data_IF_651747688068
#
_entry.id   IF_651747688068
#
_cell.length_a   1.000
_cell.length_b   1.000
_cell.length_c   1.000
_cell.angle_alpha   90.00
_cell.angle_beta   90.00
_cell.angle_gamma   90.00
#
_symmetry.space_group_name_H-M   'P 1'
#
loop_
_entity.id
_entity.type
_entity.pdbx_description
1 polymer ?
#
# COMPACT_ATOMS: atom_id res chain seq x y z
N UNK A 1 -2.07 -59.58 -26.07
CA UNK A 1 -3.20 -58.84 -27.21
C UNK A 1 -4.11 -58.63 -26.71
N UNK A 2 -4.04 -57.23 -27.64
CA UNK A 2 -5.23 -55.96 -28.29
C UNK A 2 -5.78 -56.00 -26.97
N UNK A 3 -6.58 -54.48 -26.72
CA UNK A 3 -6.45 -53.29 -27.96
C UNK A 3 -6.53 -51.82 -27.04
N UNK A 4 -5.40 -51.08 -27.71
CA UNK A 4 -5.48 -49.95 -28.40
C UNK A 4 -7.02 -49.23 -28.53
N UNK A 5 -6.34 -47.66 -27.42
CA UNK A 5 -6.98 -46.27 -28.75
C UNK A 5 -7.53 -45.97 -27.68
N UNK A 6 -7.72 -44.65 -27.17
CA UNK A 6 -8.22 -43.21 -27.58
C UNK A 6 -8.99 -43.11 -26.31
N UNK A 7 -8.95 -42.28 -25.16
CA UNK A 7 -9.31 -41.34 -24.68
C UNK A 7 -8.90 -40.28 -24.74
N UNK A 8 -8.57 -39.04 -25.87
CA UNK A 8 -7.88 -37.70 -25.54
C UNK A 8 -8.64 -36.74 -24.58
N UNK A 9 -7.77 -36.66 -23.61
CA UNK A 9 -7.64 -35.58 -22.31
C UNK A 9 -6.84 -34.46 -23.19
N UNK A 10 -7.04 -33.56 -24.02
CA UNK A 10 -6.28 -32.59 -24.10
C UNK A 10 -6.56 -31.62 -23.01
N UNK A 11 -6.14 -31.40 -22.36
CA UNK A 11 -5.98 -30.40 -21.34
C UNK A 11 -4.92 -29.16 -22.16
N UNK A 12 -6.00 -28.31 -22.37
CA UNK A 12 -5.39 -26.67 -23.57
C UNK A 12 -3.90 -26.90 -22.72
N UNK A 13 -2.68 -26.95 -22.52
CA UNK A 13 -1.79 -25.98 -21.87
C UNK A 13 -0.94 -24.85 -22.73
N UNK A 14 -2.60 -23.91 -23.27
CA UNK A 14 -2.55 -22.94 -24.09
C UNK A 14 -3.14 -21.52 -23.75
N UNK A 15 -3.09 -21.57 -22.75
CA UNK A 15 -3.90 -20.19 -21.71
C UNK A 15 -2.49 -19.11 -21.24
N UNK A 16 -1.58 -19.44 -21.42
CA UNK A 16 -0.16 -18.82 -20.86
C UNK A 16 0.68 -17.89 -21.69
N UNK A 17 -0.30 -17.77 -23.41
CA UNK A 17 0.52 -16.97 -24.01
C UNK A 17 -0.27 -15.83 -25.05
N UNK A 18 -1.63 -15.77 -24.39
CA UNK A 18 -2.50 -14.65 -24.69
C UNK A 18 -2.12 -13.09 -23.99
N UNK A 19 -1.15 -12.47 -24.61
CA UNK A 19 -0.15 -11.23 -24.82
C UNK A 19 -1.97 -10.45 -23.87
N UNK A 20 -1.40 -8.94 -23.23
CA UNK A 20 -1.77 -7.63 -22.57
C UNK A 20 -2.35 -6.91 -23.43
N UNK A 21 -3.40 -8.21 -24.30
CA UNK A 21 -4.44 -6.79 -24.71
C UNK A 21 -5.54 -7.52 -25.61
N UNK A 22 -6.58 -8.07 -24.26
CA UNK A 22 -8.25 -7.95 -25.15
C UNK A 22 -8.82 -8.11 -23.41
N UNK A 23 -8.66 -7.28 -22.73
CA UNK A 23 -9.69 -7.12 -21.22
C UNK A 23 -10.61 -5.56 -21.14
N UNK A 24 -10.49 -5.14 -22.21
CA UNK A 24 -10.51 -3.51 -22.09
C UNK A 24 -12.01 -2.92 -21.74
N UNK A 25 -13.19 -3.38 -21.77
CA UNK A 25 -14.46 -3.22 -21.56
C UNK A 25 -15.28 -3.75 -21.07
N UNK A 26 -15.32 -5.19 -20.36
CA UNK A 26 -15.70 -6.09 -19.50
C UNK A 26 -15.62 -5.97 -17.95
N UNK A 27 -14.19 -5.25 -17.50
CA UNK A 27 -13.84 -5.26 -16.39
C UNK A 27 -13.80 -4.42 -15.58
N UNK A 28 -14.47 -3.24 -15.87
CA UNK A 28 -14.21 -1.64 -15.30
C UNK A 28 -14.68 -1.39 -14.01
N UNK A 29 -15.41 -2.41 -13.52
CA UNK A 29 -16.15 -2.03 -12.14
C UNK A 29 -15.85 -3.15 -11.45
N UNK A 30 -15.56 -4.42 -11.73
CA UNK A 30 -15.01 -5.20 -10.26
C UNK A 30 -13.34 -5.13 -9.91
N UNK A 31 -12.82 -4.47 -11.20
CA UNK A 31 -11.70 -4.68 -11.24
C UNK A 31 -10.86 -3.18 -10.35
N UNK A 32 -12.09 -2.32 -10.55
CA UNK A 32 -11.82 -0.73 -9.71
C UNK A 32 -11.60 -1.00 -8.15
N UNK A 33 -13.21 -1.57 -8.08
CA UNK A 33 -13.53 -2.18 -6.46
C UNK A 33 -11.97 -2.74 -6.03
N UNK A 34 -11.95 -4.03 -6.38
CA UNK A 34 -10.83 -4.73 -5.90
C UNK A 34 -8.92 -4.00 -6.01
N UNK A 35 -8.83 -3.34 -6.86
CA UNK A 35 -8.11 -2.35 -7.13
C UNK A 35 -8.09 -1.62 -5.58
N UNK A 36 -9.33 -0.43 -5.39
CA UNK A 36 -9.30 0.65 -4.59
C UNK A 36 -9.60 -0.14 -3.12
N UNK A 37 -9.92 -1.89 -3.12
CA UNK A 37 -9.63 -2.14 -1.75
C UNK A 37 -8.16 -2.53 -1.24
N UNK A 38 -7.40 -3.24 -2.18
CA UNK A 38 -5.97 -3.55 -2.11
C UNK A 38 -5.37 -1.54 -1.53
N UNK A 39 -5.54 -0.93 -2.75
CA UNK A 39 -4.83 0.27 -2.62
C UNK A 39 -5.36 0.83 -0.78
N UNK A 40 -6.19 0.74 -0.56
CA UNK A 40 -7.36 1.09 1.07
C UNK A 40 -6.06 0.14 1.98
N UNK A 41 -5.92 -1.04 1.95
CA UNK A 41 -5.45 -2.12 2.71
C UNK A 41 -4.14 -2.31 2.56
N UNK A 42 -3.45 -0.95 1.39
CA UNK A 42 -1.62 -0.96 1.73
C UNK A 42 -1.75 0.45 2.23
N UNK A 43 -2.64 1.65 2.15
CA UNK A 43 -3.09 2.50 2.70
C UNK A 43 -3.08 2.63 4.59
N UNK A 44 -3.71 1.67 4.97
CA UNK A 44 -4.05 1.22 6.21
C UNK A 44 -2.89 0.36 6.90
N UNK A 45 -1.81 -0.36 6.36
CA UNK A 45 -0.48 -1.34 6.36
C UNK A 45 0.08 0.14 6.88
N UNK A 46 0.87 0.86 5.58
CA UNK A 46 1.36 2.29 6.25
C UNK A 46 0.96 3.01 7.02
N UNK A 47 -0.31 3.37 7.20
CA UNK A 47 -0.96 4.57 8.79
C UNK A 47 -0.75 3.50 9.19
N UNK A 48 -1.04 2.22 9.80
CA UNK A 48 -0.45 1.32 11.13
C UNK A 48 0.80 1.55 11.26
N UNK A 49 1.99 1.36 10.64
CA UNK A 49 3.22 1.25 10.52
C UNK A 49 3.92 2.99 10.92
N UNK A 50 3.30 4.07 10.83
CA UNK A 50 3.25 5.08 11.31
C UNK A 50 3.51 5.24 12.62
N UNK A 51 1.90 4.77 12.82
CA UNK A 51 1.02 5.52 14.09
C UNK A 51 1.94 4.10 15.43
N UNK A 52 2.55 2.76 14.81
CA UNK A 52 3.13 2.27 15.66
C UNK A 52 4.68 2.97 16.23
N UNK A 53 5.06 3.75 15.54
CA UNK A 53 6.35 4.52 15.84
C UNK A 53 6.03 5.70 16.78
N UNK A 54 5.19 6.77 15.94
CA UNK A 54 4.55 7.46 16.58
C UNK A 54 4.23 7.38 18.30
N UNK A 55 3.58 6.42 18.05
CA UNK A 55 2.87 6.07 19.81
C UNK A 55 4.16 5.17 20.73
N UNK A 56 5.26 4.61 20.20
CA UNK A 56 5.94 4.18 21.34
C UNK A 56 7.06 5.40 21.35
N UNK A 57 6.75 6.81 21.15
CA UNK A 57 7.41 7.72 21.38
C UNK A 57 8.28 8.63 20.30
N UNK A 58 8.48 9.50 19.17
CA UNK A 58 9.51 9.71 18.20
C UNK A 58 10.49 10.56 19.33
N UNK A 59 11.02 9.52 19.99
CA UNK A 59 12.41 10.24 20.62
C UNK A 59 14.24 10.30 19.91
N UNK A 60 13.90 9.12 18.99
CA UNK A 60 15.12 9.11 18.46
C UNK A 60 15.07 9.85 16.62
N UNK A 61 16.70 9.91 16.76
CA UNK A 61 17.13 10.79 15.30
C UNK A 61 16.49 9.34 14.24
N UNK A 62 17.17 8.28 14.51
CA UNK A 62 16.25 7.51 13.90
C UNK A 62 15.03 7.21 13.70
N UNK A 63 14.17 7.09 14.74
CA UNK A 63 12.80 7.47 14.25
C UNK A 63 12.30 8.21 13.40
N UNK A 64 12.72 9.47 13.20
CA UNK A 64 12.40 10.35 12.77
C UNK A 64 12.84 10.38 11.21
N UNK A 65 13.92 9.80 11.00
CA UNK A 65 14.46 9.42 9.59
C UNK A 65 13.72 8.07 8.97
N UNK A 66 13.12 7.13 9.63
CA UNK A 66 12.42 5.90 9.29
C UNK A 66 11.09 6.67 8.95
N UNK A 67 10.22 7.90 9.72
CA UNK A 67 8.86 8.91 9.02
C UNK A 67 9.33 9.43 7.97
N UNK A 68 10.78 9.95 7.88
CA UNK A 68 10.77 10.69 6.68
C UNK A 68 11.01 10.01 5.68
N UNK A 69 11.62 8.45 5.30
CA UNK A 69 11.74 7.43 4.60
C UNK A 69 10.37 7.70 3.99
N UNK A 70 9.10 7.47 5.33
CA UNK A 70 8.12 6.68 4.68
C UNK A 70 7.14 7.98 3.91
N UNK A 71 7.11 9.21 3.60
CA UNK A 71 6.38 10.13 3.23
C UNK A 71 5.83 9.80 2.13
N UNK A 72 7.02 9.42 0.86
CA UNK A 72 6.96 9.19 -0.36
C UNK A 72 5.92 8.06 -0.38
N UNK A 73 6.05 6.76 0.41
CA UNK A 73 5.50 5.66 0.46
C UNK A 73 4.23 5.94 0.92
N UNK A 74 3.63 6.63 1.93
CA UNK A 74 2.04 7.21 2.46
C UNK A 74 1.51 7.95 1.61
N UNK A 75 2.08 9.06 0.96
CA UNK A 75 1.11 9.67 -0.21
C UNK A 75 0.91 8.87 -1.60
N UNK A 76 1.80 7.77 -2.09
CA UNK A 76 1.91 7.01 -3.14
C UNK A 76 0.46 5.55 -3.07
N UNK A 77 0.55 4.95 -0.97
CA UNK A 77 -0.53 4.39 -1.04
C UNK A 77 -1.74 5.13 -0.77
N UNK A 78 -2.13 6.72 -0.78
CA UNK A 78 -3.02 7.11 -0.71
C UNK A 78 -3.38 7.16 0.95
N UNK A 79 -2.28 7.29 2.02
CA UNK A 79 -3.01 7.64 3.10
C UNK A 79 -3.52 9.17 3.62
N UNK A 80 -4.16 9.01 4.36
CA UNK A 80 -4.86 10.77 4.75
C UNK A 80 -4.17 11.41 4.78
N UNK A 81 -4.72 12.42 4.02
CA UNK A 81 -3.47 14.22 4.49
C UNK A 81 -3.46 14.58 5.84
N UNK A 82 -4.60 14.01 6.31
CA UNK A 82 -4.55 14.01 8.13
C UNK A 82 -3.21 13.40 8.88
N UNK A 83 -2.74 12.73 8.21
CA UNK A 83 -1.47 12.03 8.64
C UNK A 83 -0.31 11.95 7.41
N UNK A 84 -0.57 12.07 6.24
CA UNK A 84 0.16 12.38 5.69
C UNK A 84 1.18 14.04 5.27
N UNK A 85 0.28 15.36 5.77
CA UNK A 85 0.73 16.47 6.00
C UNK A 85 1.77 16.60 7.21
N UNK A 86 1.49 16.25 8.49
CA UNK A 86 2.02 16.16 9.77
C UNK A 86 3.88 15.23 9.61
N UNK A 87 3.26 14.57 9.09
CA UNK A 87 4.55 13.44 7.95
C UNK A 87 6.03 13.87 7.66
N UNK A 88 4.74 14.84 6.63
CA UNK A 88 5.93 15.30 5.55
C UNK A 88 6.58 16.67 6.99
N UNK A 89 5.96 17.47 7.38
CA UNK A 89 6.53 17.93 8.22
C UNK A 89 7.40 17.77 8.84
N UNK A 90 7.15 16.31 9.67
CA UNK A 90 8.42 16.06 10.37
C UNK A 90 9.78 15.52 10.26
N UNK A 91 9.36 15.28 8.50
CA UNK A 91 10.54 14.90 7.63
C UNK A 91 11.32 16.07 6.79
N UNK A 92 10.73 17.01 6.80
CA UNK A 92 11.47 18.33 6.20
C UNK A 92 11.88 19.23 7.38
N UNK A 93 11.70 18.80 8.77
CA UNK A 93 11.95 19.19 9.80
C UNK A 93 13.05 18.54 10.41
N UNK A 94 13.31 17.15 9.82
CA UNK A 94 15.19 17.08 10.24
C UNK A 94 15.08 16.27 11.84
N UNK A 95 15.94 17.25 12.12
CA UNK A 95 16.12 17.37 13.78
C UNK A 95 15.25 18.18 14.52
N UNK A 96 14.83 19.28 14.06
CA UNK A 96 14.19 20.43 14.49
C UNK A 96 12.92 20.40 14.18
N UNK A 97 12.23 18.98 14.90
CA UNK A 97 10.73 18.56 14.67
C UNK A 97 9.79 19.57 15.04
N UNK A 98 8.87 19.92 14.73
CA UNK A 98 8.26 20.94 15.24
C UNK A 98 6.58 20.27 15.88
N UNK A 99 6.52 20.51 17.96
CA UNK A 99 6.14 19.54 18.58
C UNK A 99 4.40 19.62 18.02
N UNK A 100 4.15 20.90 17.47
CA UNK A 100 2.87 20.54 16.60
C UNK A 100 2.43 19.54 15.48
N UNK A 101 3.32 19.74 14.62
CA UNK A 101 2.96 18.17 13.78
C UNK A 101 3.49 17.02 14.27
N UNK A 102 4.14 16.87 15.36
CA UNK A 102 4.40 15.63 16.15
C UNK A 102 3.07 15.69 16.48
N UNK A 103 2.56 16.33 17.43
CA UNK A 103 0.24 16.37 18.38
C UNK A 103 -0.37 16.36 16.82
N UNK A 104 0.07 16.83 15.92
CA UNK A 104 -1.36 16.73 14.85
C UNK A 104 -0.85 15.30 14.19
N UNK A 105 0.10 14.27 14.17
CA UNK A 105 0.66 13.12 13.78
C UNK A 105 0.01 12.23 14.99
N UNK A 106 -0.09 12.48 15.94
CA UNK A 106 -0.52 11.44 17.02
C UNK A 106 -2.33 11.78 17.24
N UNK A 107 -2.77 12.90 16.97
CA UNK A 107 -4.10 12.79 17.38
C UNK A 107 -4.65 12.45 16.36
N UNK A 108 -3.91 12.31 14.92
CA UNK A 108 -4.71 11.93 13.83
C UNK A 108 -4.60 10.20 13.86
N UNK A 109 -3.32 9.37 14.64
CA UNK A 109 -3.48 8.29 14.58
C UNK A 109 -4.00 7.44 15.75
N UNK A 110 -4.53 8.65 16.33
CA UNK A 110 -5.73 8.20 17.91
C UNK A 110 -6.79 8.48 16.92
N UNK A 111 -7.39 9.20 16.54
CA UNK A 111 -8.64 8.91 15.47
C UNK A 111 -9.12 7.77 14.89
#
# INVERSE_FOLDING_TARGET
MNRRLAALSAVPLMLLLAGCGAVEEAAGNAASDAASKVATAAAEEVKRQICAVVQDGLVSMEDKQALGGLVSAARTAGVPAEIATPLGEIAEAGDQVPSESVQALKDACAA
#
